data_IF_032674720046
#
_entry.id   IF_032674720046
#
_cell.length_a   1.000
_cell.length_b   1.000
_cell.length_c   1.000
_cell.angle_alpha   90.00
_cell.angle_beta   90.00
_cell.angle_gamma   90.00
#
_symmetry.space_group_name_H-M   'P 1'
#
loop_
_entity.id
_entity.type
_entity.pdbx_description
1 polymer ?
#
# COMPACT_ATOMS: atom_id res chain seq x y z
N UNK A 1 -39.93 -3.09 -5.53
CA UNK A 1 -38.70 -2.55 -5.28
C UNK A 1 -38.49 -1.79 -7.10
N UNK A 2 -37.90 -0.75 -7.39
CA UNK A 2 -37.61 0.13 -8.65
C UNK A 2 -36.92 -0.64 -8.97
N UNK A 3 -36.55 -0.71 -10.63
CA UNK A 3 -35.47 -1.44 -10.82
C UNK A 3 -34.10 -0.22 -11.14
N UNK A 4 -33.82 0.53 -10.71
CA UNK A 4 -33.09 1.75 -10.49
C UNK A 4 -32.25 1.27 -9.13
N UNK A 5 -33.30 1.31 -7.91
CA UNK A 5 -33.18 0.96 -6.79
C UNK A 5 -32.31 -0.56 -6.36
N UNK A 6 -32.76 -1.49 -6.95
CA UNK A 6 -31.81 -3.09 -7.24
C UNK A 6 -30.60 -2.85 -7.90
N UNK A 7 -30.45 -1.92 -9.23
CA UNK A 7 -29.40 -1.34 -9.33
C UNK A 7 -28.28 -1.09 -8.40
N UNK A 8 -28.82 -0.12 -7.75
CA UNK A 8 -28.06 0.81 -6.92
C UNK A 8 -27.37 -0.13 -6.03
N UNK A 9 -28.21 -1.14 -5.48
CA UNK A 9 -27.97 -1.62 -4.27
C UNK A 9 -26.99 -2.91 -4.62
N UNK A 10 -27.25 -3.59 -5.88
CA UNK A 10 -25.96 -4.35 -6.52
C UNK A 10 -25.31 -3.90 -6.75
N UNK A 11 -24.68 -2.64 -6.96
CA UNK A 11 -23.70 -2.30 -7.45
C UNK A 11 -23.05 -1.56 -6.15
N UNK A 12 -23.74 -1.03 -5.21
CA UNK A 12 -23.06 -0.45 -4.30
C UNK A 12 -22.99 -1.90 -3.17
N UNK A 13 -23.29 -2.64 -3.26
CA UNK A 13 -22.97 -4.16 -2.75
C UNK A 13 -21.66 -4.18 -3.37
N UNK A 14 -21.69 -4.68 -4.49
CA UNK A 14 -20.27 -5.48 -5.18
C UNK A 14 -19.04 -4.63 -5.27
N UNK A 15 -19.24 -2.71 -4.74
CA UNK A 15 -17.96 -2.07 -4.38
C UNK A 15 -17.56 -2.28 -3.18
N UNK A 16 -18.43 -2.23 -2.25
CA UNK A 16 -18.38 -2.67 -0.78
C UNK A 16 -17.28 -3.70 -0.33
N UNK A 17 -17.84 -4.80 -0.91
CA UNK A 17 -17.39 -6.27 -1.06
C UNK A 17 -15.76 -5.91 -2.12
N UNK A 18 -15.30 -5.07 -2.86
CA UNK A 18 -13.97 -4.73 -3.06
C UNK A 18 -13.60 -3.76 -2.30
N UNK A 19 -13.60 -3.16 -1.71
CA UNK A 19 -12.93 -2.01 -0.75
C UNK A 19 -12.69 -3.22 0.46
N UNK A 20 -13.86 -3.71 0.80
CA UNK A 20 -13.39 -4.20 1.75
C UNK A 20 -12.26 -6.12 1.81
N UNK A 21 -12.74 -6.10 0.79
CA UNK A 21 -11.22 -7.50 -0.06
C UNK A 21 -9.93 -6.87 -0.05
N UNK A 22 -9.37 -5.34 -0.64
CA UNK A 22 -8.56 -4.49 -0.63
C UNK A 22 -8.02 -3.88 0.55
N UNK A 23 -9.17 -3.99 1.36
CA UNK A 23 -8.47 -3.17 3.06
C UNK A 23 -7.34 -3.45 3.56
N UNK A 24 -7.37 -4.58 3.77
CA UNK A 24 -5.94 -5.21 4.11
C UNK A 24 -4.61 -4.70 4.07
N UNK A 25 -4.85 -4.36 2.44
CA UNK A 25 -4.03 -4.65 1.47
C UNK A 25 -3.46 -2.97 1.56
N UNK A 26 -4.30 -2.29 1.57
CA UNK A 26 -4.03 -0.89 1.21
C UNK A 26 -3.61 0.25 2.61
N UNK A 27 -5.10 -0.41 3.78
CA UNK A 27 -4.87 0.40 4.87
C UNK A 27 -3.90 0.09 6.09
N UNK A 28 -3.91 -1.26 6.15
CA UNK A 28 -3.25 -2.25 6.94
C UNK A 28 -1.79 -1.87 7.02
N UNK A 29 -0.91 -1.77 5.79
CA UNK A 29 0.00 -1.34 6.23
C UNK A 29 0.40 0.49 6.33
N UNK A 30 -0.28 0.81 6.02
CA UNK A 30 -0.46 2.78 6.60
C UNK A 30 -0.76 2.88 7.42
N UNK A 31 -1.54 2.42 8.59
CA UNK A 31 -1.67 2.09 10.07
C UNK A 31 -0.73 2.00 10.59
N UNK A 32 0.28 1.04 10.40
CA UNK A 32 1.34 0.44 11.12
C UNK A 32 2.48 0.68 9.86
N UNK A 33 2.87 2.09 9.93
CA UNK A 33 4.23 2.75 9.17
C UNK A 33 5.17 2.55 10.01
N UNK A 34 5.39 1.98 11.70
CA UNK A 34 6.33 2.00 12.15
C UNK A 34 6.55 0.69 12.65
N UNK A 35 5.81 -0.36 12.05
CA UNK A 35 6.45 -1.81 11.96
C UNK A 35 7.18 -1.76 10.76
N UNK A 36 6.60 -1.56 9.54
CA UNK A 36 6.80 -1.46 8.39
C UNK A 36 8.27 -0.68 8.52
N UNK A 37 8.62 -0.04 8.94
CA UNK A 37 9.83 0.87 9.26
C UNK A 37 10.76 0.35 9.51
N UNK A 38 10.76 -0.24 10.99
CA UNK A 38 11.64 -1.27 11.59
C UNK A 38 11.97 -2.98 10.89
N UNK A 39 11.11 -3.21 10.32
CA UNK A 39 11.08 -4.65 9.37
C UNK A 39 12.19 -4.20 7.96
N UNK A 40 11.97 -3.04 7.30
CA UNK A 40 12.87 -2.32 6.63
C UNK A 40 14.16 -2.18 6.74
N UNK A 41 14.25 -1.76 8.03
CA UNK A 41 15.58 -0.93 8.88
C UNK A 41 16.47 -2.24 9.29
N UNK A 42 16.00 -3.43 9.24
CA UNK A 42 16.26 -5.06 9.63
C UNK A 42 16.69 -5.61 8.32
N UNK A 43 15.72 -5.69 7.57
CA UNK A 43 16.24 -6.07 5.99
C UNK A 43 17.39 -5.38 5.55
N UNK A 44 17.69 -4.07 5.46
CA UNK A 44 18.64 -2.83 4.97
C UNK A 44 19.68 -3.06 6.16
N UNK A 45 19.93 -3.77 6.71
CA UNK A 45 21.00 -3.27 7.82
C UNK A 45 22.38 -3.05 6.92
N UNK A 46 22.57 -3.93 5.95
CA UNK A 46 23.50 -4.33 5.56
C UNK A 46 23.49 -4.11 3.68
N UNK A 47 22.82 -3.48 3.44
CA UNK A 47 22.57 -3.14 2.01
C UNK A 47 22.67 -1.62 1.67
N UNK A 48 23.45 -0.41 1.11
CA UNK A 48 23.53 0.40 0.58
C UNK A 48 23.21 0.62 -0.74
N UNK A 49 21.63 1.53 -0.71
CA UNK A 49 20.79 1.15 -1.56
C UNK A 49 21.11 2.36 -2.57
N UNK A 50 22.05 3.20 -2.56
CA UNK A 50 22.73 3.30 -3.84
C UNK A 50 23.32 2.78 -4.67
N UNK A 51 24.16 1.65 -3.82
CA UNK A 51 24.75 1.35 -4.94
C UNK A 51 24.34 0.13 -5.52
N UNK A 52 22.85 -0.45 -5.18
CA UNK A 52 22.25 -1.37 -5.87
C UNK A 52 21.57 -1.06 -6.86
N UNK A 53 21.33 0.28 -6.59
CA UNK A 53 20.13 1.27 -7.88
C UNK A 53 20.87 1.90 -9.14
N UNK A 54 20.61 2.00 -10.35
CA UNK A 54 21.50 3.01 -10.87
C UNK A 54 21.43 4.03 -10.98
N UNK A 55 23.37 4.68 -10.96
CA UNK A 55 23.46 5.87 -10.78
C UNK A 55 22.91 6.86 -11.26
N UNK A 56 22.78 8.34 -10.67
CA UNK A 56 21.97 9.29 -11.36
C UNK A 56 20.67 9.16 -11.03
N UNK A 57 19.66 8.26 -10.39
CA UNK A 57 18.76 8.20 -10.33
C UNK A 57 18.39 8.13 -8.68
N UNK A 58 17.12 8.82 -8.07
CA UNK A 58 16.62 9.30 -7.10
C UNK A 58 16.29 7.91 -6.61
N UNK A 59 16.94 7.43 -4.83
CA UNK A 59 16.68 6.33 -4.73
C UNK A 59 14.65 5.94 -4.66
N UNK A 60 14.29 5.11 -5.05
CA UNK A 60 13.34 4.57 -5.29
C UNK A 60 12.48 3.75 -4.60
N UNK A 61 13.65 2.82 -3.98
CA UNK A 61 13.49 1.77 -3.52
C UNK A 61 12.81 1.87 -1.36
N UNK A 62 13.20 3.08 -1.07
CA UNK A 62 12.69 3.94 -0.25
C UNK A 62 11.20 4.29 -0.22
N UNK A 63 10.04 3.45 0.16
CA UNK A 63 8.83 4.52 0.06
C UNK A 63 8.12 5.50 0.98
N UNK A 64 9.30 5.58 1.98
CA UNK A 64 9.36 6.48 3.20
C UNK A 64 10.01 7.61 2.97
N UNK A 65 11.10 7.93 2.03
CA UNK A 65 11.76 8.98 1.56
C UNK A 65 13.27 9.03 2.12
N UNK A 66 14.49 9.44 2.00
CA UNK A 66 15.53 9.67 2.79
C UNK A 66 15.31 10.87 3.49
N UNK A 67 16.04 11.15 4.60
CA UNK A 67 15.92 12.32 5.71
C UNK A 67 17.02 13.02 5.39
#
# INVERSE_FOLDING_TARGET
>A
MSRSLRTALIFGGFISLIGAAFYPIYFWPLMRLEKCKKEQAINRAVIVQEDVQPPRLKVWSDPFGQK
#
